data_IF_200775126366
#
_entry.id   IF_200775126366
#
_cell.length_a   1.000
_cell.length_b   1.000
_cell.length_c   1.000
_cell.angle_alpha   90.00
_cell.angle_beta   90.00
_cell.angle_gamma   90.00
#
_symmetry.space_group_name_H-M   'P 1'
#
loop_
_entity.id
_entity.type
_entity.pdbx_description
1 polymer ?
#
# COMPACT_ATOMS: atom_id res chain seq x y z
N UNK A 1 -90.57 83.46 -11.13
CA UNK A 1 -88.95 83.51 -11.11
C UNK A 1 -88.44 82.12 -11.38
N UNK A 2 -87.01 82.50 -11.81
CA UNK A 2 -86.21 81.81 -12.47
C UNK A 2 -85.32 80.82 -10.94
N UNK A 3 -85.29 79.58 -11.27
CA UNK A 3 -84.64 78.71 -10.37
C UNK A 3 -83.24 78.53 -10.83
N UNK A 4 -82.30 79.23 -9.64
CA UNK A 4 -80.88 78.92 -10.17
C UNK A 4 -80.04 78.03 -9.55
N UNK A 5 -79.30 77.19 -9.83
CA UNK A 5 -78.20 76.41 -9.40
C UNK A 5 -77.58 76.70 -7.70
N UNK A 6 -77.47 75.88 -6.83
CA UNK A 6 -76.79 76.69 -5.59
C UNK A 6 -75.49 76.35 -5.68
N UNK A 7 -74.63 75.46 -6.66
CA UNK A 7 -73.35 74.77 -6.36
C UNK A 7 -72.37 76.09 -7.60
N UNK A 8 -72.85 76.42 -8.87
CA UNK A 8 -72.14 76.82 -9.84
C UNK A 8 -72.82 78.46 -10.50
N UNK A 9 -74.53 79.04 -10.11
CA UNK A 9 -74.57 80.63 -10.21
C UNK A 9 -74.94 80.60 -12.16
N UNK A 10 -74.57 79.92 -12.47
CA UNK A 10 -74.96 80.12 -14.19
C UNK A 10 -76.30 79.20 -14.77
N UNK A 11 -76.94 79.65 -15.99
CA UNK A 11 -78.19 79.33 -16.40
C UNK A 11 -77.43 78.56 -17.73
N UNK A 12 -77.17 77.48 -18.07
CA UNK A 12 -76.75 76.58 -18.76
C UNK A 12 -77.82 75.65 -19.46
N UNK A 13 -77.81 75.68 -20.75
CA UNK A 13 -78.77 74.51 -21.21
C UNK A 13 -78.23 73.20 -20.64
N UNK A 14 -76.86 72.69 -20.89
CA UNK A 14 -76.04 71.65 -20.54
C UNK A 14 -76.48 70.95 -19.33
N UNK A 15 -77.06 71.72 -17.82
CA UNK A 15 -77.19 71.55 -16.78
C UNK A 15 -78.95 71.92 -16.95
N UNK A 16 -79.80 72.17 -17.85
CA UNK A 16 -81.48 71.18 -18.42
C UNK A 16 -81.70 70.18 -18.56
N UNK A 17 -80.55 69.99 -19.66
CA UNK A 17 -80.73 68.54 -20.40
C UNK A 17 -80.21 67.38 -19.72
N UNK A 18 -81.22 66.52 -18.59
CA UNK A 18 -80.58 65.38 -17.96
C UNK A 18 -79.80 64.66 -18.66
N UNK A 19 -79.74 64.46 -20.08
CA UNK A 19 -79.31 63.46 -20.80
C UNK A 19 -78.31 62.73 -20.81
N UNK A 20 -77.19 63.77 -20.21
CA UNK A 20 -75.75 63.34 -19.85
C UNK A 20 -75.29 62.47 -18.61
N UNK A 21 -76.46 62.57 -17.62
CA UNK A 21 -76.69 62.42 -16.30
C UNK A 21 -77.38 61.01 -16.68
N UNK A 22 -78.62 61.10 -17.64
CA UNK A 22 -79.10 59.70 -17.56
C UNK A 22 -78.09 58.77 -18.48
N UNK A 23 -77.67 59.35 -19.35
CA UNK A 23 -76.67 58.44 -20.15
C UNK A 23 -75.48 57.23 -19.54
N UNK A 24 -74.92 58.46 -18.56
CA UNK A 24 -74.05 57.91 -17.67
C UNK A 24 -74.66 56.63 -16.42
N UNK A 25 -75.74 56.89 -16.14
CA UNK A 25 -76.64 56.36 -15.29
C UNK A 25 -77.10 54.91 -16.05
N UNK A 26 -76.85 54.50 -17.40
CA UNK A 26 -77.59 53.83 -18.04
C UNK A 26 -75.91 52.86 -18.59
N UNK A 27 -74.66 53.78 -18.54
CA UNK A 27 -73.25 53.15 -18.38
C UNK A 27 -72.91 52.38 -17.08
N UNK A 28 -73.53 52.80 -16.15
CA UNK A 28 -73.12 52.12 -14.58
C UNK A 28 -73.89 51.60 -14.77
N UNK A 29 -75.18 51.26 -15.14
CA UNK A 29 -75.46 49.75 -14.75
C UNK A 29 -75.06 48.85 -15.57
N UNK A 30 -75.04 49.16 -17.20
CA UNK A 30 -74.09 48.17 -17.85
C UNK A 30 -72.81 47.67 -17.35
N UNK A 31 -72.04 48.32 -17.03
CA UNK A 31 -70.26 48.04 -16.24
C UNK A 31 -71.02 47.12 -14.79
N UNK A 32 -71.97 47.79 -13.86
CA UNK A 32 -72.49 46.81 -13.18
C UNK A 32 -72.94 45.65 -13.41
N UNK A 33 -73.73 45.39 -14.63
CA UNK A 33 -74.16 43.96 -15.16
C UNK A 33 -72.77 43.35 -15.38
N UNK A 34 -71.95 43.97 -16.29
CA UNK A 34 -70.57 43.17 -16.76
C UNK A 34 -69.95 42.79 -15.34
N UNK A 35 -69.83 43.58 -14.62
CA UNK A 35 -69.07 43.35 -13.38
C UNK A 35 -69.66 41.85 -12.27
N UNK A 36 -70.46 42.35 -12.15
CA UNK A 36 -71.86 40.72 -11.68
C UNK A 36 -71.75 39.55 -12.38
N UNK A 37 -71.41 39.61 -13.78
CA UNK A 37 -71.56 38.51 -14.41
C UNK A 37 -70.21 37.75 -14.56
N UNK A 38 -68.81 38.63 -14.56
CA UNK A 38 -67.36 38.27 -14.37
C UNK A 38 -67.52 37.56 -12.68
N UNK A 39 -67.96 38.36 -11.77
CA UNK A 39 -68.12 38.00 -10.51
C UNK A 39 -68.41 36.40 -10.54
N UNK A 40 -69.92 35.90 -10.93
CA UNK A 40 -70.38 35.19 -11.32
C UNK A 40 -69.56 34.04 -12.21
N UNK A 41 -68.62 34.82 -13.19
CA UNK A 41 -67.83 33.60 -13.93
C UNK A 41 -66.66 33.09 -13.13
N UNK A 42 -66.43 34.19 -12.12
CA UNK A 42 -65.24 33.84 -11.57
C UNK A 42 -65.19 33.06 -10.12
N UNK A 43 -66.60 33.51 -9.53
CA UNK A 43 -67.41 32.38 -8.86
C UNK A 43 -67.36 31.02 -9.02
N UNK A 44 -67.76 31.30 -10.37
CA UNK A 44 -68.31 29.82 -10.81
C UNK A 44 -66.97 28.72 -11.18
N UNK A 45 -65.55 29.71 -11.33
CA UNK A 45 -64.36 29.08 -11.78
C UNK A 45 -63.51 28.32 -10.72
N UNK A 46 -63.96 29.36 -9.61
CA UNK A 46 -63.20 28.87 -8.12
C UNK A 46 -64.20 28.01 -7.46
N UNK A 47 -65.48 27.92 -7.98
CA UNK A 47 -66.30 26.91 -7.32
C UNK A 47 -65.47 25.13 -7.88
N UNK A 48 -65.45 25.57 -9.29
CA UNK A 48 -65.19 24.31 -10.44
C UNK A 48 -63.92 23.91 -9.34
N UNK A 49 -62.90 24.97 -9.32
CA UNK A 49 -61.40 24.53 -8.38
C UNK A 49 -61.72 23.76 -6.99
N UNK A 50 -62.49 24.18 -6.84
CA UNK A 50 -63.05 23.81 -5.05
C UNK A 50 -63.64 22.49 -5.17
N UNK A 51 -64.65 22.13 -6.12
CA UNK A 51 -65.31 21.28 -6.16
C UNK A 51 -65.28 20.25 -7.12
N UNK A 52 -64.57 20.34 -7.93
CA UNK A 52 -63.54 19.41 -9.11
C UNK A 52 -62.56 18.33 -7.52
N UNK A 53 -62.13 17.03 -8.55
CA UNK A 53 -61.16 16.67 -7.95
C UNK A 53 -60.11 17.28 -7.43
N UNK A 54 -59.44 17.03 -5.80
CA UNK A 54 -58.40 17.89 -5.73
C UNK A 54 -57.30 17.77 -6.70
N UNK A 55 -56.98 18.79 -7.71
CA UNK A 55 -56.23 18.57 -8.12
C UNK A 55 -55.22 18.51 -7.94
N UNK A 56 -54.55 17.09 -7.40
CA UNK A 56 -53.29 17.17 -6.99
C UNK A 56 -52.36 17.64 -7.91
N UNK A 57 -51.71 18.00 -7.74
CA UNK A 57 -50.32 19.02 -8.43
C UNK A 57 -49.99 18.96 -9.62
N UNK A 58 -50.34 19.47 -11.42
CA UNK A 58 -50.84 18.87 -12.43
C UNK A 58 -49.82 17.27 -12.41
N UNK A 59 -50.46 16.47 -13.43
CA UNK A 59 -49.93 15.39 -13.76
C UNK A 59 -48.08 15.38 -13.51
N UNK A 60 -47.82 16.59 -14.72
CA UNK A 60 -46.51 16.22 -15.02
C UNK A 60 -45.46 16.85 -13.79
N UNK A 61 -46.28 17.67 -12.69
CA UNK A 61 -45.48 18.31 -11.36
C UNK A 61 -45.51 17.44 -10.76
N UNK A 62 -46.30 15.94 -10.64
CA UNK A 62 -45.84 15.39 -9.61
C UNK A 62 -45.34 14.12 -10.45
N UNK A 63 -45.19 13.98 -11.82
CA UNK A 63 -44.06 13.03 -12.24
C UNK A 63 -42.80 13.84 -11.96
N UNK A 64 -42.77 14.71 -12.39
CA UNK A 64 -41.29 15.35 -11.93
C UNK A 64 -40.77 15.41 -10.57
N UNK A 65 -41.84 15.78 -9.66
CA UNK A 65 -41.58 15.66 -7.93
C UNK A 65 -41.41 14.38 -7.67
N UNK A 66 -41.73 13.32 -8.02
CA UNK A 66 -41.48 12.06 -7.97
C UNK A 66 -39.99 11.12 -8.78
N UNK A 67 -40.00 11.99 -9.73
CA UNK A 67 -38.14 11.38 -10.47
C UNK A 67 -37.43 11.93 -9.42
N UNK A 68 -37.68 13.33 -9.00
CA UNK A 68 -36.85 14.36 -7.97
C UNK A 68 -36.56 13.65 -6.85
N UNK A 69 -37.65 13.05 -6.21
CA UNK A 69 -37.39 12.17 -5.12
C UNK A 69 -36.35 11.16 -5.22
N UNK A 70 -36.36 10.43 -6.11
CA UNK A 70 -36.27 8.91 -6.97
C UNK A 70 -34.56 9.39 -6.80
N UNK A 71 -33.88 10.30 -7.67
CA UNK A 71 -33.16 10.81 -7.42
C UNK A 71 -32.14 11.22 -6.53
N UNK A 72 -32.60 12.16 -5.48
CA UNK A 72 -32.33 12.49 -4.04
C UNK A 72 -31.67 10.92 -3.34
N UNK A 73 -32.59 9.55 -3.75
CA UNK A 73 -32.70 8.67 -2.96
C UNK A 73 -31.51 7.82 -3.52
N UNK A 74 -30.77 8.08 -4.69
CA UNK A 74 -30.21 7.19 -5.32
C UNK A 74 -28.53 8.04 -4.96
N UNK A 75 -28.46 9.32 -4.68
CA UNK A 75 -27.83 10.21 -4.51
C UNK A 75 -27.14 9.83 -3.36
N UNK A 76 -28.43 9.72 -2.14
CA UNK A 76 -28.16 9.31 -0.23
C UNK A 76 -27.47 7.89 -0.90
N UNK A 77 -28.11 6.54 -0.92
CA UNK A 77 -27.40 5.46 -1.37
C UNK A 77 -25.98 5.84 -1.32
N UNK A 78 -25.51 6.74 -2.41
CA UNK A 78 -24.08 6.22 -3.15
C UNK A 78 -23.56 7.34 -2.38
N UNK A 79 -23.79 8.13 -1.84
CA UNK A 79 -23.42 8.94 -0.40
C UNK A 79 -22.91 8.05 0.92
N UNK A 80 -24.19 7.62 0.95
CA UNK A 80 -24.10 5.87 2.30
C UNK A 80 -23.06 5.49 2.05
N UNK A 81 -23.06 4.89 0.64
CA UNK A 81 -21.85 3.42 -0.37
C UNK A 81 -20.49 4.19 0.68
N UNK A 82 -20.38 5.81 -0.54
CA UNK A 82 -18.98 6.20 0.01
C UNK A 82 -18.64 6.37 1.39
N UNK A 83 -19.37 6.48 2.00
CA UNK A 83 -19.68 7.30 3.45
C UNK A 83 -18.67 5.62 4.12
N UNK A 84 -19.31 4.31 3.86
CA UNK A 84 -18.95 3.14 4.42
C UNK A 84 -17.59 2.73 3.73
N UNK A 85 -17.45 2.84 2.47
CA UNK A 85 -15.96 2.77 1.65
C UNK A 85 -14.85 3.44 3.06
N UNK A 86 -15.21 4.59 2.76
CA UNK A 86 -14.01 5.65 3.45
C UNK A 86 -13.71 5.07 4.65
N UNK A 87 -14.64 4.63 5.53
CA UNK A 87 -14.48 3.99 6.94
C UNK A 87 -13.62 2.44 6.92
N UNK A 88 -14.14 1.64 5.93
CA UNK A 88 -12.67 0.94 5.37
C UNK A 88 -12.09 0.91 5.30
N UNK A 89 -11.61 2.25 4.18
CA UNK A 89 -10.01 2.23 4.02
C UNK A 89 -9.37 2.91 5.03
N UNK A 90 -9.98 4.10 5.72
CA UNK A 90 -9.57 4.08 6.75
C UNK A 90 -9.02 2.94 7.65
N UNK A 91 -9.71 2.10 8.12
CA UNK A 91 -9.17 1.20 8.90
C UNK A 91 -8.49 -0.03 7.74
N UNK A 92 -7.93 0.08 6.80
CA UNK A 92 -7.24 -0.76 6.14
C UNK A 92 -6.03 0.23 6.25
N UNK A 93 -5.62 1.74 6.10
CA UNK A 93 -4.70 2.37 6.25
C UNK A 93 -4.35 2.23 7.78
N UNK A 94 -4.90 2.03 8.93
CA UNK A 94 -4.78 2.05 10.02
C UNK A 94 -4.04 0.45 10.15
N UNK A 95 -4.34 -0.38 9.80
CA UNK A 95 -3.93 -1.57 9.75
C UNK A 95 -2.91 -1.63 8.67
N UNK A 96 -2.40 -1.45 7.83
CA UNK A 96 -1.22 -0.68 7.17
C UNK A 96 -0.09 0.03 8.02
N UNK A 97 -0.58 1.07 8.88
CA UNK A 97 0.62 1.88 9.72
C UNK A 97 0.90 1.05 10.57
N UNK A 98 -0.35 -0.08 11.43
CA UNK A 98 0.60 -1.25 12.06
C UNK A 98 1.46 -1.81 11.88
N UNK A 99 1.11 -2.65 10.86
CA UNK A 99 2.35 -3.72 10.15
C UNK A 99 3.32 -2.94 9.95
N UNK A 100 3.98 -1.95 9.52
CA UNK A 100 4.95 -0.69 9.34
C UNK A 100 5.59 -0.69 10.53
N UNK A 101 4.99 0.12 11.61
CA UNK A 101 5.73 0.11 12.55
C UNK A 101 6.00 -1.03 13.32
N UNK A 102 5.32 -2.64 13.23
CA UNK A 102 5.70 -3.40 13.86
C UNK A 102 7.03 -3.84 12.80
N UNK A 103 6.89 -4.14 11.55
CA UNK A 103 8.12 -4.66 10.88
C UNK A 103 9.06 -3.80 10.60
N UNK A 104 9.29 -2.71 11.39
CA UNK A 104 10.13 -1.43 11.49
C UNK A 104 10.67 -2.00 13.01
N UNK A 105 9.92 -2.02 13.98
CA UNK A 105 10.50 -2.51 15.23
C UNK A 105 11.40 -4.14 15.54
N UNK A 106 10.75 -4.42 14.71
CA UNK A 106 11.32 -6.09 13.95
C UNK A 106 12.69 -6.18 13.49
N UNK A 107 12.52 -5.22 12.48
CA UNK A 107 13.79 -4.86 11.32
C UNK A 107 15.06 -4.48 12.46
N UNK A 108 14.29 -3.72 13.17
CA UNK A 108 15.60 -2.64 13.78
C UNK A 108 16.20 -3.34 15.56
N UNK A 109 15.20 -4.59 15.82
CA UNK A 109 15.23 -5.61 16.57
C UNK A 109 16.74 -6.46 15.92
N UNK A 110 16.62 -7.02 14.90
CA UNK A 110 17.29 -7.96 14.27
C UNK A 110 18.73 -7.11 13.93
N UNK A 111 18.34 -6.01 13.46
CA UNK A 111 19.46 -5.39 12.95
C UNK A 111 20.93 -5.11 14.52
N UNK A 112 19.77 -4.90 15.82
CA UNK A 112 21.00 -5.42 16.91
C UNK A 112 21.83 -5.83 17.09
N UNK A 113 20.66 -7.39 16.78
CA UNK A 113 21.27 -8.79 17.36
C UNK A 113 22.62 -9.23 16.18
N UNK A 114 22.09 -8.80 14.84
CA UNK A 114 23.45 -8.73 13.22
C UNK A 114 24.09 -7.97 14.01
N UNK A 115 24.44 -6.53 14.35
CA UNK A 115 25.57 -6.17 14.67
C UNK A 115 26.27 -6.98 16.44
N UNK A 116 25.91 -6.66 16.71
CA UNK A 116 25.76 -7.94 18.60
C UNK A 116 26.74 -9.33 17.96
N UNK A 117 25.57 -10.01 17.22
CA UNK A 117 26.66 -11.17 16.86
C UNK A 117 28.03 -10.54 16.09
N UNK A 118 27.98 -9.86 15.16
CA UNK A 118 28.76 -9.57 14.01
C UNK A 118 30.24 -9.06 15.09
N UNK A 119 29.75 -8.90 15.95
CA UNK A 119 31.16 -8.27 17.53
C UNK A 119 31.57 -8.84 17.84
N UNK A 120 31.00 -10.41 18.53
CA UNK A 120 31.41 -11.61 18.90
C UNK A 120 32.28 -12.50 18.04
N UNK A 121 31.66 -12.61 16.58
CA UNK A 121 32.35 -12.73 15.53
C UNK A 121 33.85 -12.45 15.56
N UNK A 122 33.80 -11.88 15.51
CA UNK A 122 35.51 -10.71 15.84
C UNK A 122 36.20 -10.64 16.58
N UNK A 123 35.38 -11.07 17.64
CA UNK A 123 36.12 -11.41 19.08
C UNK A 123 37.11 -12.27 19.24
N UNK A 124 35.85 -13.83 18.68
CA UNK A 124 36.23 -14.89 18.49
C UNK A 124 37.24 -15.36 17.90
N UNK A 125 36.97 -14.31 16.44
CA UNK A 125 38.21 -14.54 15.67
C UNK A 125 39.94 -14.08 15.91
N UNK A 126 39.53 -13.21 16.72
CA UNK A 126 40.88 -12.55 16.92
C UNK A 126 41.60 -13.42 18.64
N UNK A 127 40.44 -13.67 18.88
CA UNK A 127 41.42 -14.74 19.96
C UNK A 127 41.79 -15.87 19.84
N UNK A 128 41.15 -16.33 18.79
CA UNK A 128 41.52 -17.60 17.40
C UNK A 128 43.21 -17.12 16.92
N UNK A 129 42.94 -16.16 16.46
CA UNK A 129 44.23 -15.66 15.98
C UNK A 129 45.75 -15.80 16.93
N UNK A 130 45.66 -14.88 18.13
CA UNK A 130 46.15 -14.93 19.47
C UNK A 130 46.39 -16.37 19.79
N UNK A 131 45.80 -17.26 20.39
CA UNK A 131 45.77 -18.65 20.10
C UNK A 131 46.38 -19.06 19.08
N UNK A 132 46.49 -18.85 18.02
CA UNK A 132 47.32 -19.44 16.95
C UNK A 132 49.01 -19.31 16.78
N UNK A 133 48.73 -18.18 17.20
CA UNK A 133 50.43 -17.20 17.30
C UNK A 133 50.94 -18.07 18.46
N UNK A 134 50.70 -18.01 19.81
CA UNK A 134 50.99 -18.17 21.15
C UNK A 134 51.36 -20.02 20.54
N UNK A 135 50.27 -20.68 19.79
CA UNK A 135 50.76 -22.26 19.62
C UNK A 135 51.92 -22.39 18.40
N UNK A 136 52.01 -21.26 17.98
CA UNK A 136 53.18 -21.85 17.35
C UNK A 136 54.46 -20.90 18.09
N UNK A 137 54.29 -19.82 18.44
CA UNK A 137 55.70 -19.76 19.42
C UNK A 137 56.15 -20.42 20.51
N UNK A 138 55.02 -21.75 21.25
CA UNK A 138 55.55 -22.91 21.89
C UNK A 138 55.43 -23.94 20.93
N UNK A 139 55.46 -24.12 19.89
CA UNK A 139 56.22 -25.12 18.99
C UNK A 139 57.36 -24.69 18.48
N UNK A 140 57.82 -22.99 18.17
CA UNK A 140 59.20 -23.05 18.19
C UNK A 140 59.87 -23.05 19.43
N UNK A 141 59.71 -22.74 20.57
CA UNK A 141 60.07 -23.25 22.03
C UNK A 141 60.65 -24.53 21.64
N UNK A 142 59.91 -25.12 21.69
CA UNK A 142 59.95 -26.78 22.16
C UNK A 142 60.71 -27.02 20.66
N UNK A 143 60.80 -26.45 19.39
CA UNK A 143 61.74 -26.92 18.56
C UNK A 143 63.15 -26.45 18.86
N UNK A 144 63.18 -25.37 19.39
CA UNK A 144 64.62 -25.02 20.09
C UNK A 144 65.26 -25.58 21.24
N UNK A 145 64.26 -25.98 22.24
CA UNK A 145 64.57 -27.10 23.22
C UNK A 145 65.27 -28.51 23.11
N UNK A 146 64.67 -28.96 21.52
CA UNK A 146 64.75 -30.33 21.07
C UNK A 146 66.28 -30.24 20.64
N UNK A 147 66.76 -28.80 19.91
CA UNK A 147 67.87 -28.64 19.39
C UNK A 147 69.01 -28.57 20.58
N UNK A 148 68.73 -28.18 21.57
CA UNK A 148 69.48 -27.87 22.55
C UNK A 148 70.32 -29.04 23.33
N UNK A 149 69.03 -30.07 23.56
CA UNK A 149 69.44 -31.48 23.81
C UNK A 149 69.76 -32.50 22.95
N UNK A 150 69.64 -31.86 21.45
CA UNK A 150 70.81 -32.45 20.58
C UNK A 150 72.15 -33.01 20.34
N UNK A 151 72.29 -31.08 20.46
CA UNK A 151 73.67 -30.67 20.35
C UNK A 151 74.59 -31.20 22.05
N UNK A 152 73.97 -31.69 22.69
CA UNK A 152 75.17 -32.60 23.95
C UNK A 152 74.34 -33.83 24.86
N UNK A 153 74.19 -34.50 23.84
CA UNK A 153 73.38 -35.92 24.55
C UNK A 153 73.86 -36.56 25.68
N UNK A 154 75.49 -36.17 25.71
CA UNK A 154 75.92 -36.86 26.68
C UNK A 154 75.73 -36.22 28.56
N UNK A 155 75.37 -34.84 28.19
CA UNK A 155 75.20 -33.86 29.28
C UNK A 155 73.59 -34.19 29.87
N UNK A 156 72.99 -34.85 29.13
CA UNK A 156 71.69 -35.13 29.71
C UNK A 156 71.35 -36.40 29.91
N UNK A 157 70.49 -36.18 31.40
CA UNK A 157 70.18 -37.61 31.99
C UNK A 157 68.85 -38.11 31.69
N UNK A 158 68.55 -39.03 30.91
CA UNK A 158 66.96 -39.32 30.50
C UNK A 158 66.39 -39.94 31.74
N UNK A 159 65.18 -39.16 32.06
CA UNK A 159 64.35 -39.38 33.14
C UNK A 159 63.60 -40.69 32.31
N UNK A 160 63.66 -41.87 32.97
CA UNK A 160 62.76 -43.16 33.24
C UNK A 160 61.69 -42.92 33.08
N UNK A 161 60.34 -43.51 31.64
CA UNK A 161 58.99 -43.30 32.04
C UNK A 161 58.08 -43.34 33.17
N UNK A 162 58.95 -44.43 34.41
CA UNK A 162 58.78 -44.95 35.58
C UNK A 162 58.65 -43.96 36.43
N UNK A 163 59.43 -42.83 36.70
CA UNK A 163 59.89 -41.63 37.55
C UNK A 163 58.72 -40.28 37.37
N UNK A 164 57.67 -40.33 36.40
CA UNK A 164 56.94 -39.52 35.64
C UNK A 164 55.80 -39.65 36.70
N UNK A 165 55.12 -38.73 37.38
CA UNK A 165 53.86 -38.71 38.05
C UNK A 165 52.68 -39.15 37.06
N UNK A 166 51.46 -39.82 37.65
CA UNK A 166 51.01 -41.15 37.09
C UNK A 166 50.09 -40.44 36.00
N UNK A 167 49.66 -39.08 36.32
CA UNK A 167 49.11 -38.40 35.40
C UNK A 167 49.49 -38.00 33.82
N UNK A 168 50.83 -38.31 34.12
CA UNK A 168 51.82 -37.85 33.06
C UNK A 168 52.59 -38.89 32.16
N UNK A 169 52.35 -40.17 32.73
CA UNK A 169 51.81 -41.52 32.48
C UNK A 169 51.27 -41.62 31.50
N UNK A 170 50.00 -41.95 31.75
CA UNK A 170 48.33 -41.64 30.81
C UNK A 170 48.24 -40.78 29.91
N UNK A 171 49.14 -39.74 29.92
CA UNK A 171 48.72 -38.98 29.00
C UNK A 171 50.10 -39.42 27.91
N UNK A 172 51.26 -39.77 27.82
CA UNK A 172 52.25 -40.21 27.21
C UNK A 172 51.74 -41.60 26.66
N UNK A 173 51.04 -42.64 27.21
CA UNK A 173 50.43 -43.78 26.46
C UNK A 173 49.53 -43.13 26.07
N UNK A 174 48.41 -42.48 26.17
CA UNK A 174 47.28 -41.65 24.76
C UNK A 174 47.95 -41.24 23.93
N UNK A 175 49.08 -40.27 24.05
CA UNK A 175 49.93 -39.62 22.85
C UNK A 175 50.37 -40.65 21.77
N UNK A 176 50.82 -41.85 22.38
CA UNK A 176 51.58 -42.62 21.60
C UNK A 176 50.87 -43.84 21.10
N UNK A 177 49.51 -44.23 21.62
CA UNK A 177 48.49 -44.97 21.01
C UNK A 177 48.32 -44.26 19.87
N UNK A 178 47.50 -42.77 19.83
CA UNK A 178 46.86 -41.94 19.47
C UNK A 178 47.52 -41.86 17.72
N UNK A 179 48.54 -41.66 17.83
CA UNK A 179 49.32 -41.40 16.38
C UNK A 179 49.38 -42.44 15.51
N UNK A 180 48.73 -43.76 15.60
CA UNK A 180 48.73 -44.97 14.89
C UNK A 180 47.76 -44.14 13.69
N UNK A 181 46.43 -43.93 14.03
CA UNK A 181 44.97 -43.43 13.54
C UNK A 181 44.53 -42.10 12.48
N UNK A 182 45.96 -41.44 12.14
CA UNK A 182 45.41 -40.30 11.62
C UNK A 182 46.30 -40.88 10.22
N UNK A 183 45.03 -41.22 9.14
CA UNK A 183 44.94 -41.33 7.52
C UNK A 183 44.70 -39.84 7.56
N UNK A 184 45.28 -39.67 6.18
CA UNK A 184 44.76 -38.42 5.19
C UNK A 184 43.16 -38.52 4.99
N UNK A 185 43.32 -36.76 4.82
CA UNK A 185 41.81 -36.22 4.66
C UNK A 185 41.41 -36.68 3.37
N UNK A 186 40.45 -38.10 3.74
CA UNK A 186 39.45 -37.97 2.26
C UNK A 186 38.20 -37.20 1.88
N UNK A 187 38.12 -37.15 0.81
CA UNK A 187 36.62 -36.18 0.80
C UNK A 187 35.40 -36.49 1.45
N UNK A 188 34.58 -35.81 2.04
CA UNK A 188 33.36 -36.25 2.93
C UNK A 188 32.30 -36.29 1.72
N UNK A 189 31.86 -37.33 1.39
CA UNK A 189 30.54 -37.98 1.05
C UNK A 189 29.72 -37.86 1.66
N UNK A 190 28.46 -36.92 1.10
CA UNK A 190 27.28 -37.01 1.26
C UNK A 190 25.89 -37.26 0.72
N UNK A 191 25.90 -38.53 1.66
CA UNK A 191 24.56 -39.80 0.47
C UNK A 191 23.19 -39.00 0.35
N UNK A 192 21.96 -37.77 -0.12
CA UNK A 192 20.70 -37.86 0.17
C UNK A 192 19.80 -38.98 -0.72
N UNK A 193 18.82 -39.63 0.02
CA UNK A 193 17.55 -40.57 -0.40
C UNK A 193 17.10 -39.46 -1.03
N UNK A 194 16.00 -39.88 -2.31
CA UNK A 194 15.43 -39.77 -3.40
C UNK A 194 14.05 -40.34 -2.87
N UNK A 195 13.12 -39.60 -2.73
CA UNK A 195 11.79 -41.03 -2.93
C UNK A 195 11.11 -40.61 -3.93
N UNK A 196 11.76 -41.54 -4.74
CA UNK A 196 11.47 -42.18 -6.05
C UNK A 196 11.55 -43.32 -5.93
N UNK A 197 11.22 -43.83 -7.65
CA UNK A 197 10.84 -45.78 -6.99
C UNK A 197 11.53 -46.06 -8.89
N UNK A 198 12.21 -47.00 -8.88
CA UNK A 198 13.14 -47.08 -7.52
C UNK A 198 13.89 -46.07 -7.55
N UNK A 199 14.42 -46.16 -5.97
CA UNK A 199 15.09 -45.36 -5.16
C UNK A 199 16.62 -45.46 -5.22
N UNK A 200 16.48 -44.20 -5.71
CA UNK A 200 17.74 -43.53 -6.14
C UNK A 200 18.28 -42.62 -5.17
N UNK A 201 20.02 -42.37 -4.97
CA UNK A 201 20.32 -41.42 -3.95
C UNK A 201 21.01 -40.71 -4.72
N UNK A 202 21.43 -39.08 -4.11
CA UNK A 202 22.10 -38.08 -5.04
C UNK A 202 23.53 -38.53 -3.86
N UNK A 203 24.82 -38.18 -4.81
CA UNK A 203 25.95 -38.03 -4.09
C UNK A 203 26.50 -36.69 -4.31
N UNK A 204 26.83 -36.60 -3.09
CA UNK A 204 27.61 -35.50 -2.93
C UNK A 204 28.66 -35.47 -2.64
N UNK A 205 29.92 -35.45 -3.89
CA UNK A 205 31.31 -35.20 -2.97
C UNK A 205 31.76 -33.68 -2.91
N UNK A 206 32.31 -33.38 -1.51
CA UNK A 206 32.38 -32.41 -0.92
C UNK A 206 34.02 -32.23 -1.09
N UNK A 207 34.70 -31.51 -1.75
CA UNK A 207 36.26 -31.21 -1.65
C UNK A 207 36.80 -30.52 -0.35
N UNK A 208 37.78 -30.74 0.41
CA UNK A 208 38.40 -30.46 1.12
C UNK A 208 38.26 -29.64 1.08
N UNK A 209 38.00 -28.14 2.30
CA UNK A 209 37.94 -26.58 2.06
C UNK A 209 38.83 -26.12 1.55
N UNK A 210 40.10 -25.77 0.71
CA UNK A 210 40.96 -24.95 0.64
C UNK A 210 40.74 -23.87 1.66
N UNK A 211 41.95 -23.51 2.53
CA UNK A 211 41.72 -22.19 3.09
C UNK A 211 42.08 -20.75 2.30
N UNK A 212 40.77 -20.13 2.67
CA UNK A 212 40.93 -18.78 1.91
C UNK A 212 42.03 -17.98 1.25
N UNK A 213 42.49 -17.88 -0.07
CA UNK A 213 43.86 -16.79 -0.47
C UNK A 213 43.31 -15.62 -0.01
N UNK A 214 44.29 -14.72 0.52
CA UNK A 214 44.17 -13.39 0.89
C UNK A 214 43.52 -12.25 -0.26
N UNK A 215 42.16 -12.00 -0.43
CA UNK A 215 42.40 -11.05 -1.26
C UNK A 215 41.99 -9.71 -0.90
N UNK A 216 42.80 -8.65 -1.24
CA UNK A 216 43.13 -7.09 -1.00
C UNK A 216 41.62 -6.42 -0.56
N UNK A 217 41.68 -5.72 0.03
CA UNK A 217 40.68 -4.61 0.16
C UNK A 217 40.11 -3.98 -1.17
N UNK A 218 39.05 -4.30 -1.82
CA UNK A 218 38.20 -3.04 -2.52
C UNK A 218 37.18 -2.66 -1.72
N UNK A 219 37.44 -1.51 -1.33
CA UNK A 219 36.33 -0.37 -1.00
C UNK A 219 35.56 -0.15 -2.47
N UNK A 220 34.45 -0.48 -1.59
CA UNK A 220 33.16 0.26 -2.36
C UNK A 220 31.41 -0.68 -2.02
N UNK A 221 31.00 0.37 -0.71
CA UNK A 221 29.82 -0.15 -0.53
C UNK A 221 28.78 -0.31 -1.24
N UNK A 222 28.60 -1.68 -1.76
CA UNK A 222 27.50 -1.83 -2.62
C UNK A 222 25.97 -1.45 -2.22
N UNK A 223 25.36 -1.00 -2.78
CA UNK A 223 23.89 -0.73 -2.66
C UNK A 223 22.94 -1.80 -2.52
N UNK A 224 22.47 -2.12 -1.16
CA UNK A 224 21.01 -3.40 -0.76
C UNK A 224 20.49 -2.78 -2.13
N UNK A 225 20.65 -3.68 -3.19
CA UNK A 225 19.60 -4.02 -4.58
C UNK A 225 19.29 -5.54 -4.38
N UNK A 226 18.02 -5.75 -3.90
CA UNK A 226 17.17 -6.67 -4.64
C UNK A 226 17.52 -6.92 -5.80
N UNK A 227 17.91 -8.04 -6.47
CA UNK A 227 17.80 -8.69 -7.46
C UNK A 227 16.83 -8.84 -8.54
N UNK A 228 16.75 -8.34 -9.75
CA UNK A 228 15.66 -8.41 -10.32
C UNK A 228 15.12 -9.73 -10.32
N UNK A 229 15.25 -10.50 -10.29
CA UNK A 229 15.11 -11.89 -10.42
C UNK A 229 14.45 -12.18 -9.19
N UNK A 230 15.10 -11.62 -8.02
CA UNK A 230 13.68 -11.96 -6.49
C UNK A 230 12.62 -10.77 -6.41
N UNK A 231 12.43 -9.70 -7.02
CA UNK A 231 12.13 -8.79 -7.14
C UNK A 231 10.79 -9.69 -8.33
N UNK A 232 11.28 -10.29 -9.49
CA UNK A 232 10.26 -10.54 -10.35
C UNK A 232 9.14 -11.86 -9.55
N UNK A 233 10.19 -12.93 -9.20
CA UNK A 233 9.60 -13.76 -8.22
C UNK A 233 8.34 -13.61 -7.26
N UNK A 234 8.62 -12.77 -6.41
CA UNK A 234 7.58 -12.34 -5.33
C UNK A 234 6.04 -11.39 -6.21
N UNK A 235 6.48 -10.62 -7.18
CA UNK A 235 5.57 -10.50 -8.04
C UNK A 235 4.50 -11.70 -8.80
N UNK A 236 5.18 -12.70 -9.23
CA UNK A 236 5.12 -13.57 -9.60
C UNK A 236 3.93 -14.60 -9.05
N UNK A 237 4.37 -15.06 -7.42
CA UNK A 237 3.92 -15.12 -6.27
C UNK A 237 2.62 -14.56 -5.98
N UNK A 238 2.87 -13.04 -5.91
CA UNK A 238 1.31 -12.32 -5.44
C UNK A 238 0.70 -12.56 -6.58
N UNK A 239 0.87 -12.75 -8.26
CA UNK A 239 0.10 -12.93 -8.90
C UNK A 239 -0.82 -13.88 -8.87
N UNK A 240 -0.21 -15.02 -8.76
CA UNK A 240 -0.59 -16.28 -8.08
C UNK A 240 -1.54 -16.22 -6.89
N UNK A 241 -1.39 -15.92 -5.92
CA UNK A 241 -1.64 -15.91 -4.77
C UNK A 241 -3.18 -14.96 -5.07
N UNK A 242 -3.17 -13.41 -5.67
CA UNK A 242 -4.80 -12.94 -6.10
C UNK A 242 -5.33 -14.04 -7.06
N UNK A 243 -4.69 -15.14 -8.10
CA UNK A 243 -5.53 -15.91 -8.73
C UNK A 243 -6.23 -16.87 -7.92
N UNK A 244 -5.35 -17.54 -6.66
CA UNK A 244 -5.58 -18.51 -6.17
C UNK A 244 -7.00 -18.06 -4.56
N UNK A 245 -6.96 -16.67 -4.44
CA UNK A 245 -8.00 -16.18 -3.33
C UNK A 245 -9.19 -15.43 -4.24
N UNK A 246 -9.17 -15.52 -5.55
CA UNK A 246 -11.04 -15.19 -6.03
C UNK A 246 -11.17 -16.70 -6.49
N UNK A 247 -12.07 -17.38 -5.83
CA UNK A 247 -12.62 -18.77 -6.64
C UNK A 247 -14.25 -17.76 -6.90
N UNK A 248 -13.92 -18.23 -8.56
CA UNK A 248 -14.70 -17.77 -9.46
C UNK A 248 -16.50 -17.06 -8.77
N UNK A 249 -16.60 -15.85 -8.72
CA UNK A 249 -17.64 -15.56 -9.03
C UNK A 249 -18.26 -14.38 -10.84
N UNK A 250 -18.46 -15.48 -11.59
CA UNK A 250 -18.58 -15.01 -13.36
C UNK A 250 -18.85 -13.75 -13.75
N UNK A 251 -17.69 -12.83 -13.74
CA UNK A 251 -18.21 -11.97 -14.34
C UNK A 251 -18.19 -12.16 -15.76
N UNK A 252 -19.63 -11.72 -15.71
CA UNK A 252 -19.87 -12.18 -17.84
C UNK A 252 -19.57 -10.41 -18.16
N UNK A 253 -18.83 -11.02 -18.81
CA UNK A 253 -18.47 -9.65 -19.82
C UNK A 253 -19.22 -9.03 -20.69
N UNK A 254 -19.78 -7.41 -20.32
CA UNK A 254 -20.95 -7.04 -20.38
C UNK A 254 -20.27 -6.36 -21.88
N UNK A 255 -20.90 -7.01 -22.99
CA UNK A 255 -20.55 -6.28 -24.30
C UNK A 255 -21.49 -5.50 -25.05
N UNK A 256 -21.27 -4.37 -24.38
CA UNK A 256 -22.50 -2.82 -24.57
C UNK A 256 -21.26 -2.09 -24.49
N UNK A 257 -20.02 -1.81 -24.69
CA UNK A 257 -19.44 -0.17 -24.76
C UNK A 257 -18.36 -0.63 -26.10
N UNK A 258 -18.75 -1.08 -27.03
CA UNK A 258 -18.69 -0.97 -28.84
C UNK A 258 -19.20 0.62 -28.51
N UNK A 259 -18.11 1.83 -28.73
CA UNK A 259 -18.20 2.85 -28.39
C UNK A 259 -17.47 4.07 -28.36
N UNK A 260 -16.49 4.09 -29.33
CA UNK A 260 -15.52 5.13 -29.84
C UNK A 260 -13.84 5.27 -29.48
N UNK A 261 -13.03 5.40 -30.22
CA UNK A 261 -11.72 5.43 -29.77
C UNK A 261 -11.28 6.96 -29.11
N UNK A 262 -10.63 7.07 -28.21
CA UNK A 262 -10.25 8.20 -27.68
C UNK A 262 -9.09 8.62 -28.14
N UNK A 263 -8.57 9.71 -29.09
CA UNK A 263 -7.29 9.62 -29.67
C UNK A 263 -6.75 10.36 -28.79
N UNK A 264 -5.59 9.78 -27.86
CA UNK A 264 -4.85 10.70 -27.15
C UNK A 264 -3.81 11.25 -27.80
N UNK A 265 -3.67 12.04 -27.91
CA UNK A 265 -2.28 13.54 -28.66
C UNK A 265 -1.50 12.90 -27.75
N UNK A 266 -0.16 12.22 -27.88
CA UNK A 266 0.90 12.06 -26.96
C UNK A 266 1.91 13.69 -27.80
N UNK A 267 1.73 14.69 -27.12
CA UNK A 267 2.68 15.84 -27.72
C UNK A 267 4.29 15.60 -27.22
N UNK A 268 5.01 15.30 -29.09
CA UNK A 268 6.29 15.53 -28.20
C UNK A 268 6.75 16.77 -28.45
N UNK A 269 7.45 16.79 -27.16
CA UNK A 269 8.40 17.87 -26.72
C UNK A 269 9.87 18.03 -27.07
N UNK A 270 10.67 18.12 -28.56
CA UNK A 270 11.64 17.73 -29.02
C UNK A 270 12.08 18.83 -28.67
N UNK A 271 13.78 19.00 -27.72
CA UNK A 271 14.78 19.79 -28.29
C UNK A 271 14.46 21.33 -28.58
N UNK A 272 15.15 22.20 -28.28
CA UNK A 272 15.67 23.49 -28.12
C UNK A 272 16.89 24.08 -27.20
N UNK A 273 18.06 23.33 -28.17
CA UNK A 273 19.18 23.86 -27.46
C UNK A 273 19.40 25.12 -27.61
N UNK A 274 19.76 26.12 -26.49
CA UNK A 274 20.67 27.63 -26.40
C UNK A 274 21.60 27.22 -25.48
N UNK A 275 22.64 27.70 -26.10
CA UNK A 275 24.03 27.99 -25.77
C UNK A 275 23.73 29.42 -25.94
N UNK A 276 24.28 30.12 -24.44
CA UNK A 276 24.83 31.26 -24.12
C UNK A 276 25.65 30.85 -23.10
N UNK A 277 27.07 31.74 -23.52
CA UNK A 277 27.99 31.79 -22.74
C UNK A 277 28.62 33.01 -21.77
N UNK A 278 28.54 32.96 -20.59
CA UNK A 278 29.27 34.64 -20.14
C UNK A 278 29.67 34.16 -18.99
N UNK A 279 30.94 34.99 -18.91
CA UNK A 279 32.03 34.96 -18.03
C UNK A 279 31.93 34.95 -16.56
#
# INVERSE_FOLDING_TARGET
MKCVCQECGCVCESCVSGGNSLHLHQEIEALKRQLLERDCHIVRMETQVLEGPPQGRPPEVQGTSCRQETCQDKWRRLQDGYRKLQKVNQGLEDKLLRVVDRCETEKNALNRDLQELTSRLVDAQLALAQLREENEQYRNDCSVAVQLLQCKPSSFVSSKYSTLPNELQEKVRSHLGSRAVRSPPEARVIRVPMPTFPPTAMVYSVPPEEPPSPQEPAENPLPDYISAAVMAKVLEERARERRRSHPSKGTQACLCCSGRPVAVRLSSGDTSRSTETLI
#
